data_IF_613809046830
#
_entry.id   IF_613809046830
#
_cell.length_a   1.000
_cell.length_b   1.000
_cell.length_c   1.000
_cell.angle_alpha   90.00
_cell.angle_beta   90.00
_cell.angle_gamma   90.00
#
_symmetry.space_group_name_H-M   'P 1'
#
loop_
_entity.id
_entity.type
_entity.pdbx_description
1 polymer ?
#
# COMPACT_ATOMS: atom_id res chain seq x y z
N UNK A 1 1.96 -14.12 -1.32
CA UNK A 1 1.84 -12.76 -1.63
C UNK A 1 1.72 -11.78 -0.11
N UNK A 2 1.83 -10.41 0.06
CA UNK A 2 1.89 -10.20 1.39
C UNK A 2 0.60 -9.94 2.07
N UNK A 3 0.23 -9.99 3.58
CA UNK A 3 -0.96 -9.81 4.03
C UNK A 3 -0.86 -8.66 5.15
N UNK A 4 -1.73 -7.81 5.56
CA UNK A 4 -1.73 -7.10 6.23
C UNK A 4 -1.85 -7.74 8.07
N UNK A 5 -0.30 -7.07 8.81
CA UNK A 5 -0.23 -7.49 9.59
C UNK A 5 -1.41 -7.85 11.07
N UNK A 6 -2.17 -7.29 10.96
CA UNK A 6 -3.90 -6.89 11.74
C UNK A 6 -4.90 -7.48 11.14
N UNK A 7 -5.97 -7.77 11.59
CA UNK A 7 -7.22 -8.39 11.02
C UNK A 7 -7.31 -8.81 9.35
N UNK A 8 -6.21 -9.52 8.46
CA UNK A 8 -6.21 -10.02 7.37
C UNK A 8 -7.40 -10.41 6.73
N UNK A 9 -8.56 -10.90 7.32
CA UNK A 9 -9.87 -11.61 7.14
C UNK A 9 -10.57 -10.95 6.52
N UNK A 10 -10.02 -9.25 6.73
CA UNK A 10 -11.37 -7.89 6.38
C UNK A 10 -11.06 -7.06 5.77
N UNK A 11 -9.55 -7.59 4.66
CA UNK A 11 -8.88 -6.62 4.13
C UNK A 11 -9.09 -6.65 2.36
N UNK A 12 -9.88 -8.14 2.00
CA UNK A 12 -9.69 -8.10 0.66
C UNK A 12 -11.71 -8.36 0.47
N UNK A 13 -11.99 -7.24 0.47
CA UNK A 13 -13.81 -6.42 0.00
C UNK A 13 -13.87 -5.18 -0.53
N UNK A 14 -15.25 -5.13 -0.83
CA UNK A 14 -15.77 -3.82 -1.42
C UNK A 14 -15.98 -2.92 -0.16
N UNK A 15 -15.84 -1.71 -0.51
CA UNK A 15 -15.90 -0.42 0.09
C UNK A 15 -16.83 0.63 -0.17
N UNK A 16 -17.82 1.81 0.47
CA UNK A 16 -18.26 2.33 -0.02
C UNK A 16 -17.00 3.80 0.15
N UNK A 17 -16.84 4.39 -0.48
CA UNK A 17 -16.36 5.95 -0.62
C UNK A 17 -16.85 7.11 -1.35
N UNK A 18 -16.92 7.90 -0.91
CA UNK A 18 -17.66 9.06 -1.32
C UNK A 18 -17.18 9.99 -2.17
N UNK A 19 -15.62 9.54 -2.15
CA UNK A 19 -14.84 10.54 -3.10
C UNK A 19 -14.30 10.12 -4.14
N UNK A 20 -15.31 8.65 -4.53
CA UNK A 20 -15.14 8.12 -6.22
C UNK A 20 -16.19 8.63 -6.77
N UNK A 21 -15.64 9.08 -8.05
CA UNK A 21 -16.53 9.93 -9.18
C UNK A 21 -16.66 9.23 -10.67
N UNK A 22 -17.10 8.98 -10.89
CA UNK A 22 -17.49 8.65 -12.66
C UNK A 22 -17.03 9.18 -13.88
N UNK A 23 -16.67 9.77 -13.87
CA UNK A 23 -16.03 11.02 -14.54
C UNK A 23 -14.49 10.93 -15.17
N UNK A 24 -13.69 9.99 -14.28
CA UNK A 24 -12.06 9.56 -14.12
C UNK A 24 -12.15 8.03 -14.24
N UNK A 25 -11.75 7.57 -14.64
CA UNK A 25 -11.20 5.95 -14.86
C UNK A 25 -12.68 5.26 -14.96
N UNK A 26 -12.68 3.84 -13.80
CA UNK A 26 -13.67 3.00 -14.04
C UNK A 26 -14.88 3.16 -12.78
N UNK A 27 -14.66 4.00 -12.46
CA UNK A 27 -15.92 4.14 -11.17
C UNK A 27 -15.62 2.91 -9.93
N UNK A 28 -14.36 2.54 -10.04
CA UNK A 28 -13.73 2.14 -8.92
C UNK A 28 -12.63 1.69 -8.28
N UNK A 29 -12.11 2.17 -7.15
CA UNK A 29 -10.89 2.72 -7.04
C UNK A 29 -9.62 1.31 -6.06
N UNK A 30 -8.86 1.57 -6.82
CA UNK A 30 -8.13 0.56 -5.64
C UNK A 30 -7.70 1.08 -4.39
N UNK A 31 -7.39 0.90 -3.57
CA UNK A 31 -7.42 1.36 -2.11
C UNK A 31 -6.44 1.04 -1.94
N UNK A 32 -5.31 2.10 -0.68
CA UNK A 32 -4.01 1.82 -0.48
C UNK A 32 -3.96 2.86 0.98
N UNK A 33 -4.57 2.24 1.99
CA UNK A 33 -4.16 3.45 3.11
C UNK A 33 -2.88 3.56 3.74
N UNK A 34 -2.12 2.80 3.53
CA UNK A 34 -0.56 3.51 3.94
C UNK A 34 -0.30 4.59 3.10
N UNK A 35 -0.73 4.69 2.20
CA UNK A 35 -0.09 5.86 1.26
C UNK A 35 -1.04 6.71 0.67
N UNK A 36 -2.44 6.57 0.88
CA UNK A 36 -3.29 7.78 0.58
C UNK A 36 -4.16 7.88 1.62
N UNK A 37 -3.98 9.55 1.90
CA UNK A 37 -5.07 10.04 2.70
C UNK A 37 -6.70 9.88 2.87
N UNK A 38 -7.00 9.86 1.64
CA UNK A 38 -8.32 9.81 1.45
C UNK A 38 -8.90 7.94 1.03
N UNK A 39 -7.94 7.31 1.12
CA UNK A 39 -7.78 5.25 1.07
C UNK A 39 -7.72 5.15 2.81
N UNK A 40 -6.82 5.59 3.53
CA UNK A 40 -6.65 5.73 4.62
C UNK A 40 -8.39 6.25 5.83
N UNK A 41 -8.67 7.35 5.18
CA UNK A 41 -9.90 7.96 6.05
C UNK A 41 -11.28 6.98 5.55
N UNK A 42 -10.95 6.21 4.44
CA UNK A 42 -12.57 5.39 3.83
C UNK A 42 -11.87 4.07 4.50
N UNK A 43 -11.14 3.47 4.46
CA UNK A 43 -10.70 2.59 5.37
C UNK A 43 -11.18 2.41 6.87
N UNK A 44 -10.66 3.27 7.38
CA UNK A 44 -10.83 3.65 8.88
C UNK A 44 -12.60 3.32 9.32
N UNK A 45 -13.16 4.42 7.99
CA UNK A 45 -14.96 4.14 8.14
C UNK A 45 -15.60 2.86 8.22
N UNK A 46 -14.72 2.11 6.81
CA UNK A 46 -15.79 1.22 6.84
C UNK A 46 -15.44 0.09 8.02
N UNK A 47 -17.19 -0.65 8.31
CA UNK A 47 -17.02 -1.56 9.03
C UNK A 47 -17.21 -2.88 8.47
N UNK A 48 -16.13 -4.19 8.88
CA UNK A 48 -15.44 -4.01 9.85
C UNK A 48 -14.05 -2.53 8.84
N UNK A 49 -13.28 -2.73 9.49
CA UNK A 49 -12.03 -1.69 9.21
C UNK A 49 -10.89 -2.30 8.86
N UNK A 50 -10.71 -1.94 6.86
CA UNK A 50 -10.00 -2.58 6.19
C UNK A 50 -8.39 -2.21 7.10
N UNK A 51 -7.85 -3.22 7.03
CA UNK A 51 -6.28 -2.96 8.18
C UNK A 51 -5.48 -2.48 6.46
N UNK A 52 -4.58 -1.48 7.14
CA UNK A 52 -3.39 -1.15 6.57
C UNK A 52 -2.50 -1.69 6.29
N UNK A 53 -1.70 -2.20 5.15
CA UNK A 53 -1.01 -2.96 4.41
C UNK A 53 0.96 -2.18 5.51
N UNK A 54 0.91 -2.51 6.17
CA UNK A 54 2.37 -2.87 7.13
C UNK A 54 3.05 -3.98 7.34
N UNK A 55 4.58 -3.75 7.30
CA UNK A 55 5.38 -5.02 7.56
C UNK A 55 6.39 -4.58 8.99
N UNK A 56 6.37 -5.80 9.56
CA UNK A 56 7.83 -5.45 10.35
C UNK A 56 9.12 -5.57 9.72
N UNK A 57 9.69 -3.99 10.47
CA UNK A 57 11.07 -4.05 10.42
C UNK A 57 11.58 -4.98 11.48
N UNK A 58 13.29 -4.95 11.38
CA UNK A 58 14.07 -6.06 12.38
C UNK A 58 14.02 -5.21 13.64
N UNK A 59 13.40 -4.40 14.06
CA UNK A 59 13.40 -4.32 15.00
C UNK A 59 11.45 -4.94 15.26
N UNK A 60 11.18 -5.38 14.58
CA UNK A 60 9.60 -5.08 15.17
C UNK A 60 8.95 -4.20 14.89
N UNK A 61 9.11 -2.82 14.42
CA UNK A 61 8.19 -1.89 14.17
C UNK A 61 7.32 -2.15 13.26
N UNK A 62 5.60 -1.71 13.23
CA UNK A 62 4.87 -1.20 11.79
C UNK A 62 5.88 -0.53 10.81
N UNK A 63 6.15 -1.01 9.84
CA UNK A 63 6.68 0.26 8.82
C UNK A 63 6.05 0.26 7.51
N UNK A 64 5.67 1.03 6.73
CA UNK A 64 5.37 1.11 5.11
C UNK A 64 5.96 -0.02 4.52
N UNK A 65 6.06 -0.46 3.48
CA UNK A 65 6.65 -1.31 2.45
C UNK A 65 7.30 -0.67 1.66
N UNK A 66 7.79 0.64 1.66
CA UNK A 66 8.71 1.26 0.82
C UNK A 66 9.35 2.38 1.57
N UNK A 67 11.19 2.38 1.66
CA UNK A 67 11.51 3.09 2.75
C UNK A 67 11.65 4.72 2.40
N UNK A 68 12.10 5.48 3.21
CA UNK A 68 11.79 7.03 2.71
C UNK A 68 13.08 7.61 1.38
N UNK A 69 13.65 6.78 0.78
CA UNK A 69 14.08 6.70 -0.24
C UNK A 69 13.55 5.99 -1.46
N UNK A 70 12.35 5.87 -1.23
CA UNK A 70 11.56 5.31 -1.88
C UNK A 70 11.85 3.35 -2.99
N UNK A 71 12.60 3.27 -2.15
CA UNK A 71 13.05 1.34 -2.35
C UNK A 71 12.06 0.86 -1.22
N UNK A 72 11.70 -0.15 -2.22
CA UNK A 72 11.06 -1.41 -0.91
C UNK A 72 11.78 -1.86 -0.01
N UNK A 73 10.96 -1.95 1.12
CA UNK A 73 12.19 -2.50 2.22
C UNK A 73 12.47 -3.93 2.37
N UNK A 74 13.27 -4.58 2.50
CA UNK A 74 14.00 -5.82 3.03
C UNK A 74 13.14 -7.14 2.30
N UNK A 75 12.04 -6.48 3.58
CA UNK A 75 10.78 -7.31 4.19
C UNK A 75 9.94 -8.06 2.80
N UNK A 76 10.08 -7.18 1.54
CA UNK A 76 9.49 -7.13 0.02
C UNK A 76 10.05 -7.85 -1.13
N UNK A 77 10.90 -8.93 -0.07
CA UNK A 77 11.50 -10.46 -0.82
C UNK A 77 11.80 -9.87 -2.44
N UNK A 78 11.41 -10.55 -3.24
CA UNK A 78 11.69 -9.92 -4.50
C UNK A 78 12.02 -8.74 -5.49
N UNK A 79 11.26 -7.66 -4.74
CA UNK A 79 11.29 -6.67 -4.65
C UNK A 79 12.44 -5.49 -4.28
N UNK A 80 12.77 -6.67 -2.69
CA UNK A 80 13.64 -5.20 -1.83
C UNK A 80 14.85 -4.91 -2.30
N UNK A 81 15.05 -3.81 -2.10
CA UNK A 81 15.97 -2.69 -2.20
C UNK A 81 15.78 -2.05 -3.91
N UNK A 82 14.53 -2.10 -4.41
CA UNK A 82 14.25 -1.72 -6.09
C UNK A 82 13.74 -0.25 -5.63
N UNK A 83 14.07 0.50 -6.56
CA UNK A 83 13.09 2.10 -6.58
C UNK A 83 11.79 1.22 -7.16
N UNK A 84 10.39 2.09 -6.44
CA UNK A 84 9.29 2.55 -6.75
C UNK A 84 9.00 2.53 -8.09
N UNK A 85 10.18 3.48 -8.82
CA UNK A 85 9.90 4.24 -10.13
C UNK A 85 11.41 4.32 -11.02
N UNK A 86 11.24 3.37 -11.95
CA UNK A 86 12.50 3.13 -12.84
C UNK A 86 13.11 4.39 -13.49
N UNK A 87 12.44 5.92 -12.81
CA UNK A 87 13.65 6.95 -12.82
C UNK A 87 14.48 7.05 -12.23
N UNK A 88 14.11 6.33 -11.13
CA UNK A 88 15.63 6.57 -9.98
C UNK A 88 16.62 6.03 -10.25
N UNK A 89 16.68 5.16 -11.13
CA UNK A 89 17.71 3.82 -12.15
C UNK A 89 18.74 4.97 -12.69
N UNK A 90 20.29 4.73 -13.05
CA UNK A 90 20.73 5.01 -14.16
C UNK A 90 20.42 4.18 -15.28
N UNK A 91 21.01 5.43 -16.26
CA UNK A 91 20.33 4.67 -17.29
C UNK A 91 20.82 3.02 -18.00
N UNK A 92 20.15 1.92 -18.12
CA UNK A 92 20.61 0.59 -18.54
C UNK A 92 20.06 -0.10 -17.33
N UNK A 93 19.89 0.73 -16.10
CA UNK A 93 19.71 -0.39 -14.84
C UNK A 93 18.84 -0.60 -14.51
N UNK A 94 18.00 -0.24 -14.57
CA UNK A 94 16.07 -0.57 -14.21
C UNK A 94 16.32 -1.46 -14.78
N UNK A 95 15.50 -2.24 -13.66
CA UNK A 95 15.25 -4.08 -13.45
C UNK A 95 13.68 -4.11 -14.52
#
# INVERSE_FOLDING_TARGET
YALPNDNPENAFRIISGDFVTTEDGTGIVHTAPTFGADDAMVAKQAAPEVPPMLVKDDHGNLVPLVDLQGKFRPEMGEFAGKYVKNEYYNDGEAP
#
